data_IF_880105594387
#
_entry.id   IF_880105594387
#
_cell.length_a   1.000
_cell.length_b   1.000
_cell.length_c   1.000
_cell.angle_alpha   90.00
_cell.angle_beta   90.00
_cell.angle_gamma   90.00
#
_symmetry.space_group_name_H-M   'P 1'
#
loop_
_entity.id
_entity.type
_entity.pdbx_description
1 polymer ?
#
# COMPACT_ATOMS: atom_id res chain seq x y z
N UNK A 1 2.70 -17.23 -4.92
CA UNK A 1 1.80 -16.27 -5.89
C UNK A 1 1.29 -14.88 -5.90
N UNK A 2 0.36 -14.86 -4.83
CA UNK A 2 -0.52 -14.20 -3.98
C UNK A 2 0.56 -13.23 -3.33
N UNK A 3 1.76 -13.74 -2.44
CA UNK A 3 2.54 -12.51 -1.87
C UNK A 3 3.47 -12.46 -3.11
N UNK A 4 3.65 -12.13 -4.48
CA UNK A 4 4.66 -11.51 -5.43
C UNK A 4 3.89 -10.57 -5.84
N UNK A 5 2.78 -10.68 -6.30
CA UNK A 5 1.24 -9.38 -6.41
C UNK A 5 1.76 -8.50 -5.24
N UNK A 6 1.67 -8.82 -4.04
CA UNK A 6 1.48 -7.96 -3.03
C UNK A 6 2.98 -7.24 -3.34
N UNK A 7 4.10 -7.88 -3.39
CA UNK A 7 5.48 -7.30 -3.20
C UNK A 7 5.35 -6.16 -4.66
N UNK A 8 4.81 -6.23 -5.78
CA UNK A 8 4.48 -5.13 -6.73
C UNK A 8 3.84 -3.51 -6.00
N UNK A 9 2.98 -4.13 -5.16
CA UNK A 9 1.98 -3.19 -4.16
C UNK A 9 3.18 -2.57 -3.27
N UNK A 10 3.76 -3.30 -2.76
CA UNK A 10 4.65 -2.91 -1.92
C UNK A 10 6.18 -1.91 -2.30
N UNK A 11 6.61 -2.64 -3.71
CA UNK A 11 7.56 -1.76 -4.53
C UNK A 11 7.13 0.03 -4.54
N UNK A 12 5.72 0.05 -5.37
CA UNK A 12 4.91 1.33 -5.51
C UNK A 12 4.78 2.07 -4.50
N UNK A 13 4.63 1.33 -3.03
CA UNK A 13 4.77 2.34 -2.12
C UNK A 13 6.15 2.76 -1.73
N UNK A 14 7.24 1.75 -1.98
CA UNK A 14 8.37 2.43 -1.53
C UNK A 14 8.48 3.81 -2.09
N UNK A 15 8.62 3.58 -3.55
CA UNK A 15 8.31 4.86 -4.37
C UNK A 15 7.72 6.10 -4.39
N UNK A 16 6.43 5.88 -3.40
CA UNK A 16 5.61 6.73 -3.07
C UNK A 16 6.21 7.35 -1.90
N UNK A 17 6.97 6.56 -0.75
CA UNK A 17 7.21 6.80 0.33
C UNK A 17 8.65 7.81 0.11
N UNK A 18 9.46 7.61 -0.52
CA UNK A 18 10.55 8.63 -1.28
C UNK A 18 10.11 9.82 -1.31
N UNK A 19 8.60 9.80 -1.77
CA UNK A 19 8.15 11.32 -3.07
C UNK A 19 8.06 12.04 -1.27
N UNK A 20 7.00 11.03 -0.76
CA UNK A 20 6.50 11.83 0.49
C UNK A 20 7.89 12.37 1.58
N UNK A 21 9.02 11.61 1.43
CA UNK A 21 10.16 12.21 2.16
C UNK A 21 11.04 13.35 1.65
N UNK A 22 10.57 13.69 0.02
CA UNK A 22 10.78 14.60 0.01
C UNK A 22 10.16 16.06 0.32
N UNK A 23 8.75 15.44 0.35
CA UNK A 23 7.47 16.65 1.16
C UNK A 23 7.87 17.01 2.62
N UNK A 24 8.50 16.09 2.80
CA UNK A 24 8.83 16.18 4.31
C UNK A 24 10.12 17.31 4.74
N UNK A 25 11.19 17.31 3.74
CA UNK A 25 12.17 17.63 3.56
C UNK A 25 11.89 19.40 3.39
N UNK A 26 10.67 19.86 2.01
CA UNK A 26 10.55 20.79 1.93
C UNK A 26 9.90 21.32 2.83
N UNK A 27 8.55 21.06 3.70
CA UNK A 27 7.68 21.46 4.50
C UNK A 27 8.36 21.32 5.91
N UNK A 28 8.82 20.70 6.17
CA UNK A 28 9.38 20.52 7.94
C UNK A 28 7.89 19.70 8.62
N UNK A 29 7.38 18.99 7.81
CA UNK A 29 6.27 18.57 8.64
C UNK A 29 6.16 17.58 9.19
N UNK A 30 6.17 16.99 10.55
CA UNK A 30 6.80 15.78 11.52
C UNK A 30 5.86 15.05 11.86
N UNK A 31 4.42 15.92 11.34
CA UNK A 31 3.02 14.38 11.05
C UNK A 31 3.46 13.86 9.99
N UNK A 32 3.80 14.41 8.84
CA UNK A 32 3.78 13.82 7.75
C UNK A 32 4.62 12.62 8.09
N UNK A 33 5.71 13.45 8.46
CA UNK A 33 6.87 12.11 8.47
C UNK A 33 6.57 10.73 9.27
N UNK A 34 6.03 11.27 10.27
CA UNK A 34 5.33 10.25 11.27
C UNK A 34 4.75 9.04 10.64
N UNK A 35 3.92 9.61 9.24
CA UNK A 35 2.91 8.99 9.28
C UNK A 35 4.08 7.82 7.57
N UNK A 36 4.96 8.40 7.20
CA UNK A 36 5.41 7.93 6.34
C UNK A 36 6.59 6.81 7.14
N UNK A 37 6.73 7.13 7.92
CA UNK A 37 7.99 6.28 9.27
C UNK A 37 7.15 4.64 9.52
N UNK A 38 5.70 5.08 9.89
CA UNK A 38 4.65 4.16 10.34
C UNK A 38 4.36 3.54 9.41
N UNK A 39 4.38 3.74 8.03
CA UNK A 39 3.99 2.56 7.03
C UNK A 39 5.30 2.11 6.55
N UNK A 40 6.90 2.80 6.43
CA UNK A 40 7.77 2.27 6.02
C UNK A 40 8.24 1.08 6.95
N UNK A 41 7.76 0.79 8.61
CA UNK A 41 8.16 -0.01 9.30
C UNK A 41 7.35 -1.16 9.66
N UNK A 42 5.76 -1.27 8.79
CA UNK A 42 4.95 -1.76 8.93
C UNK A 42 5.53 -2.96 8.46
N UNK A 43 5.01 -4.54 8.95
CA UNK A 43 5.30 -5.51 8.63
C UNK A 43 4.10 -6.37 7.78
N UNK A 44 3.53 -6.28 8.39
CA UNK A 44 2.34 -6.93 8.03
C UNK A 44 1.18 -6.31 6.83
N UNK A 45 0.40 -7.18 6.31
CA UNK A 45 -0.67 -6.43 4.78
C UNK A 45 -1.76 -6.01 5.53
N UNK A 46 -2.13 -6.21 7.04
CA UNK A 46 -2.65 -5.60 7.29
C UNK A 46 -2.82 -4.45 7.35
N UNK A 47 -1.38 -4.10 8.48
CA UNK A 47 -1.14 -2.58 8.96
C UNK A 47 -0.45 -1.63 7.67
N UNK A 48 0.13 -2.50 6.68
CA UNK A 48 0.36 -1.87 5.39
C UNK A 48 -1.23 -0.99 5.13
N UNK A 49 -2.10 -1.74 4.70
CA UNK A 49 -3.24 -1.08 4.24
C UNK A 49 -3.90 -0.16 5.53
N UNK A 50 -3.43 -0.32 6.51
CA UNK A 50 -4.03 0.64 7.33
C UNK A 50 -3.31 1.60 7.40
N UNK A 51 -2.07 1.99 6.82
CA UNK A 51 -1.27 2.90 7.25
C UNK A 51 -1.33 3.80 5.86
N UNK A 52 -1.52 3.02 4.38
CA UNK A 52 -1.40 3.57 3.02
C UNK A 52 -2.91 4.63 3.62
N UNK A 53 -3.79 4.51 3.91
CA UNK A 53 -5.03 4.63 4.13
C UNK A 53 -5.34 6.13 4.88
N UNK A 54 -4.26 5.66 6.08
CA UNK A 54 -3.93 7.05 7.09
C UNK A 54 -3.37 8.19 6.55
N UNK A 55 -2.09 8.04 5.51
CA UNK A 55 -1.15 8.86 4.71
C UNK A 55 -2.08 9.47 3.51
N UNK A 56 -3.10 8.86 2.62
CA UNK A 56 -3.18 9.21 1.68
C UNK A 56 -4.62 10.34 2.11
N UNK A 57 -4.98 9.97 3.07
CA UNK A 57 -5.84 10.72 4.00
C UNK A 57 -4.98 12.45 4.35
N UNK A 58 -3.89 12.16 5.05
CA UNK A 58 -3.20 13.10 5.24
C UNK A 58 -2.66 13.84 4.15
N UNK A 59 -3.02 13.30 2.61
CA UNK A 59 -1.84 14.37 2.01
C UNK A 59 -3.47 15.02 1.13
N UNK A 60 -4.44 14.24 1.23
CA UNK A 60 -4.93 15.25 0.60
C UNK A 60 -5.57 16.97 1.34
N UNK A 61 -5.09 16.84 2.97
CA UNK A 61 -4.75 18.25 2.96
C UNK A 61 -3.73 18.95 3.04
N UNK A 62 -3.21 18.67 2.37
CA UNK A 62 -1.29 19.01 2.11
C UNK A 62 -0.92 20.39 1.21
N UNK A 63 -1.41 21.73 1.74
CA UNK A 63 -1.25 22.89 0.77
C UNK A 63 0.12 22.62 -0.07
N UNK A 64 -0.91 23.08 -1.38
CA UNK A 64 -0.15 22.62 -2.50
C UNK A 64 0.43 24.20 -2.81
N UNK A 65 0.30 25.16 -2.20
CA UNK A 65 1.21 26.62 -2.73
C UNK A 65 2.39 26.28 -3.09
N UNK A 66 3.27 25.83 -2.87
CA UNK A 66 4.45 25.59 -3.33
C UNK A 66 4.80 25.02 -4.37
N UNK A 67 5.35 25.29 -5.60
CA UNK A 67 5.54 24.52 -6.69
C UNK A 67 6.18 22.96 -6.32
N UNK A 68 7.08 23.43 -5.79
CA UNK A 68 7.86 22.07 -5.39
C UNK A 68 6.90 21.14 -4.97
N UNK A 69 6.57 21.31 -3.74
CA UNK A 69 5.09 19.97 -3.14
C UNK A 69 4.38 19.92 -4.31
N UNK A 70 3.61 20.80 -4.81
CA UNK A 70 2.57 20.88 -6.07
C UNK A 70 3.00 19.54 -6.94
N UNK A 71 4.37 19.75 -7.59
CA UNK A 71 4.69 18.83 -8.31
C UNK A 71 5.07 17.45 -7.87
N UNK A 72 5.38 17.43 -6.61
CA UNK A 72 5.66 15.78 -6.07
C UNK A 72 4.43 15.11 -5.81
N UNK A 73 3.39 15.97 -5.15
CA UNK A 73 2.25 15.62 -5.02
C UNK A 73 1.57 15.07 -6.64
N UNK A 74 1.72 15.72 -7.74
CA UNK A 74 1.50 14.91 -9.00
C UNK A 74 2.33 14.20 -9.17
N UNK A 75 3.61 13.95 -8.91
CA UNK A 75 4.04 12.75 -8.95
C UNK A 75 4.04 11.31 -8.42
N UNK A 76 2.93 11.66 -6.56
CA UNK A 76 2.50 10.74 -6.23
C UNK A 76 1.33 10.15 -6.62
N UNK A 77 0.74 10.98 -7.13
CA UNK A 77 -0.85 10.57 -7.85
C UNK A 77 -0.32 9.64 -9.05
N UNK A 78 0.36 10.02 -9.96
CA UNK A 78 1.32 9.35 -10.79
C UNK A 78 1.15 7.72 -10.59
N UNK A 79 1.97 7.54 -9.42
CA UNK A 79 2.34 6.71 -8.53
C UNK A 79 1.41 5.97 -8.21
N UNK A 80 0.05 6.65 -7.61
CA UNK A 80 -0.81 6.33 -7.13
C UNK A 80 -1.81 5.57 -8.26
N UNK A 81 -1.45 5.92 -9.37
CA UNK A 81 -2.27 4.90 -10.92
C UNK A 81 -1.94 4.06 -10.58
N UNK A 82 -0.04 3.46 -10.09
CA UNK A 82 0.36 2.41 -10.53
C UNK A 82 -0.07 1.62 -9.44
N UNK A 83 -0.02 2.54 -8.10
CA UNK A 83 -0.75 0.95 -6.72
C UNK A 83 -1.77 0.61 -6.99
N UNK A 84 -2.76 1.22 -8.05
CA UNK A 84 -4.35 1.14 -8.17
C UNK A 84 -4.10 -0.45 -9.48
N UNK A 85 -3.74 -0.34 -10.24
CA UNK A 85 -3.25 -1.32 -10.77
C UNK A 85 -2.69 -2.60 -10.35
N UNK A 86 -1.53 -2.31 -9.53
CA UNK A 86 -0.58 -3.40 -8.63
C UNK A 86 -1.72 -4.13 -7.59
N UNK A 87 -2.68 -3.07 -6.94
CA UNK A 87 -4.02 -3.64 -6.58
C UNK A 87 -4.88 -4.25 -6.58
N UNK A 88 -5.68 -4.43 -8.06
CA UNK A 88 -6.42 -4.44 -8.85
C UNK A 88 -5.82 -6.39 -8.82
N UNK A 89 -4.67 -5.95 -9.61
CA UNK A 89 -3.99 -7.84 -9.93
C UNK A 89 -3.85 -8.07 -8.42
N UNK A 90 -3.28 -7.94 -7.03
CA UNK A 90 -3.11 -8.55 -5.89
C UNK A 90 -4.55 -8.94 -5.47
N UNK A 91 -5.84 -7.78 -5.66
CA UNK A 91 -6.95 -8.19 -5.04
C UNK A 91 -7.82 -9.44 -5.85
N UNK A 92 -7.56 -9.11 -7.16
CA UNK A 92 -8.05 -10.86 -8.32
C UNK A 92 -7.54 -12.20 -7.84
N UNK A 93 -6.27 -11.95 -7.81
CA UNK A 93 -5.56 -12.77 -7.16
C UNK A 93 -5.80 -13.54 -5.52
N UNK A 94 -5.95 -12.52 -4.79
CA UNK A 94 -6.77 -12.35 -3.40
C UNK A 94 -8.06 -13.80 -3.56
N UNK A 95 -8.94 -12.83 -4.56
CA UNK A 95 -10.33 -13.58 -4.87
C UNK A 95 -10.61 -14.90 -5.07
N UNK A 96 -9.07 -15.37 -6.33
CA UNK A 96 -8.83 -16.61 -6.86
C UNK A 96 -8.23 -17.66 -5.62
N UNK A 97 -7.67 -17.13 -4.40
CA UNK A 97 -6.86 -17.61 -3.41
C UNK A 97 -8.49 -18.14 -2.17
N UNK A 98 -9.02 -17.29 -2.17
CA UNK A 98 -9.93 -17.28 -1.51
C UNK A 98 -11.17 -18.38 -1.70
N UNK A 99 -11.50 -18.43 -2.99
CA UNK A 99 -12.52 -19.33 -3.98
C UNK A 99 -11.65 -20.47 -3.23
N UNK A 100 -10.42 -20.88 -3.83
CA UNK A 100 -9.51 -22.09 -3.81
C UNK A 100 -10.01 -22.59 -1.82
N UNK A 101 -9.67 -21.50 -1.23
CA UNK A 101 -9.44 -22.20 0.21
C UNK A 101 -11.00 -22.33 0.62
N UNK A 102 -12.46 -21.41 -0.02
CA UNK A 102 -13.70 -22.02 0.08
C UNK A 102 -13.72 -23.40 -0.62
N UNK A 103 -13.30 -23.66 -1.27
CA UNK A 103 -13.46 -25.34 -1.65
C UNK A 103 -12.98 -26.43 -0.70
N UNK A 104 -13.78 -27.53 -0.58
CA UNK A 104 -13.51 -28.80 -0.29
C UNK A 104 -11.55 -29.12 -0.15
N UNK A 105 -11.05 -28.91 -1.41
CA UNK A 105 -9.86 -29.25 -1.72
C UNK A 105 -9.24 -27.95 -1.24
N UNK A 106 -9.51 -26.90 -1.29
CA UNK A 106 -9.10 -25.96 -0.45
C UNK A 106 -9.11 -25.58 0.56
N UNK A 107 -10.02 -25.93 2.17
CA UNK A 107 -9.97 -26.16 3.38
C UNK A 107 -9.31 -27.40 3.79
N UNK A 108 -8.88 -28.29 2.73
CA UNK A 108 -7.99 -29.61 3.13
C UNK A 108 -6.89 -28.99 3.32
N UNK A 109 -6.29 -28.20 2.16
CA UNK A 109 -4.99 -27.43 2.07
C UNK A 109 -4.82 -26.26 3.33
N UNK A 110 -6.01 -25.70 3.25
CA UNK A 110 -6.30 -24.79 4.94
C UNK A 110 -5.29 -25.53 5.62
N UNK A 111 -5.93 -26.63 6.14
CA UNK A 111 -5.67 -27.28 7.82
C UNK A 111 -4.83 -28.06 7.33
N UNK A 112 -4.27 -28.19 6.31
CA UNK A 112 -2.92 -28.86 6.40
C UNK A 112 -0.99 -28.25 6.18
N UNK A 113 -1.71 -27.33 5.18
CA UNK A 113 -0.98 -25.99 5.52
C UNK A 113 -0.76 -24.80 6.22
N UNK A 114 -1.59 -24.81 7.10
CA UNK A 114 -1.99 -23.57 8.04
C UNK A 114 -1.88 -22.25 7.06
N UNK A 115 -2.65 -22.09 5.65
CA UNK A 115 -3.04 -21.20 5.06
C UNK A 115 -3.58 -19.97 5.75
N UNK A 116 -3.73 -18.92 5.78
CA UNK A 116 -4.26 -18.14 5.93
C UNK A 116 -5.08 -17.05 5.34
N UNK A 117 -5.92 -16.67 5.40
CA UNK A 117 -6.73 -15.48 4.15
C UNK A 117 -6.02 -13.84 4.19
N UNK A 118 -6.11 -13.41 3.16
CA UNK A 118 -5.57 -12.08 2.88
C UNK A 118 -6.87 -11.07 3.10
N UNK A 119 -6.52 -10.22 3.62
CA UNK A 119 -7.52 -8.96 3.17
C UNK A 119 -7.32 -8.12 1.82
N UNK A 120 -8.39 -7.74 1.07
CA UNK A 120 -7.84 -6.86 0.08
C UNK A 120 -7.02 -5.77 0.74
N UNK A 121 -6.56 -5.09 -0.75
CA UNK A 121 -5.72 -4.06 -0.30
C UNK A 121 -6.61 -2.62 -0.36
#
# INVERSE_FOLDING_TARGET
LILSKFEEVDKQIGNKLDLVKKIVEITNNSELDNLRVNLLNSVTINDKIKYVKELDYYLNTIDTKDRKVKRLINSINDIDMKIDYAKEFYNDTLYEYNMILGTKSGNIMKKIFKYSEYNTF
#
